data_IF_409931918003
#
_entry.id   IF_409931918003
#
_cell.length_a   1.000
_cell.length_b   1.000
_cell.length_c   1.000
_cell.angle_alpha   90.00
_cell.angle_beta   90.00
_cell.angle_gamma   90.00
#
_symmetry.space_group_name_H-M   'P 1'
#
loop_
_entity.id
_entity.type
_entity.pdbx_description
1 polymer ?
#
# COMPACT_ATOMS: atom_id res chain seq x y z
N UNK A 1 68.10 -24.70 -21.75
CA UNK A 1 69.12 -26.35 -21.93
C UNK A 1 67.29 -26.95 -22.88
N UNK A 2 67.34 -27.45 -23.91
CA UNK A 2 67.22 -27.83 -25.01
C UNK A 2 66.36 -28.95 -24.73
N UNK A 3 65.79 -29.26 -25.85
CA UNK A 3 65.36 -29.33 -27.42
C UNK A 3 64.19 -31.00 -27.42
N UNK A 4 63.33 -30.44 -28.05
CA UNK A 4 63.16 -30.99 -29.34
C UNK A 4 63.11 -32.82 -29.88
N UNK A 5 62.18 -33.08 -30.22
CA UNK A 5 61.98 -33.25 -31.79
C UNK A 5 60.58 -33.85 -31.47
N UNK A 6 59.19 -34.10 -32.65
CA UNK A 6 59.04 -34.09 -33.83
C UNK A 6 59.29 -35.37 -34.44
N UNK A 7 57.77 -35.97 -35.20
CA UNK A 7 57.99 -36.85 -36.42
C UNK A 7 56.50 -37.88 -35.81
N UNK A 8 55.79 -37.65 -36.52
CA UNK A 8 54.98 -37.29 -37.79
C UNK A 8 54.62 -38.84 -38.94
N UNK A 9 53.90 -39.19 -38.91
CA UNK A 9 53.32 -39.68 -40.36
C UNK A 9 52.59 -41.13 -40.59
N UNK A 10 51.37 -40.97 -41.14
CA UNK A 10 50.44 -41.82 -42.77
C UNK A 10 49.55 -42.77 -41.95
N UNK A 11 48.11 -42.91 -42.10
CA UNK A 11 47.42 -42.73 -42.87
C UNK A 11 47.38 -44.29 -44.06
N UNK A 12 46.35 -44.53 -43.94
CA UNK A 12 45.75 -45.51 -44.52
C UNK A 12 44.13 -45.69 -44.82
N UNK A 13 44.19 -45.14 -45.79
CA UNK A 13 42.17 -45.18 -46.13
C UNK A 13 41.67 -46.54 -46.61
N UNK A 14 40.55 -46.93 -46.11
CA UNK A 14 40.13 -48.48 -47.20
C UNK A 14 38.44 -47.64 -46.83
N UNK A 15 37.65 -47.69 -47.68
CA UNK A 15 36.34 -47.26 -47.98
C UNK A 15 35.53 -48.24 -48.30
N UNK A 16 34.03 -48.48 -47.37
CA UNK A 16 32.99 -49.47 -47.91
C UNK A 16 31.87 -48.58 -47.53
N UNK A 17 31.09 -48.12 -48.44
CA UNK A 17 29.58 -47.62 -48.60
C UNK A 17 28.70 -48.50 -47.92
N UNK A 18 27.57 -48.02 -47.01
CA UNK A 18 26.54 -48.64 -46.85
C UNK A 18 25.96 -47.48 -46.58
N UNK A 19 24.79 -47.44 -47.40
CA UNK A 19 23.04 -46.20 -47.87
C UNK A 19 22.24 -47.04 -46.59
N UNK A 20 22.58 -46.22 -45.33
CA UNK A 20 21.17 -46.47 -44.77
C UNK A 20 20.37 -45.11 -44.76
N UNK A 21 19.24 -44.86 -45.59
CA UNK A 21 17.85 -44.04 -44.93
C UNK A 21 17.59 -44.02 -44.10
N UNK A 22 18.53 -42.86 -43.37
CA UNK A 22 17.79 -42.30 -41.75
C UNK A 22 16.88 -41.23 -42.22
N UNK A 23 15.68 -41.52 -41.69
CA UNK A 23 14.74 -40.29 -41.25
C UNK A 23 15.14 -39.88 -40.16
N UNK A 24 15.36 -38.50 -41.17
CA UNK A 24 15.39 -37.10 -39.93
C UNK A 24 13.98 -36.86 -39.11
N UNK A 25 13.77 -37.96 -37.85
CA UNK A 25 12.88 -36.69 -37.15
C UNK A 25 13.68 -36.04 -36.55
N UNK A 26 13.22 -34.97 -37.24
CA UNK A 26 13.20 -33.56 -36.26
C UNK A 26 12.68 -33.39 -35.15
N UNK A 27 12.90 -34.28 -33.92
CA UNK A 27 12.46 -33.48 -32.34
C UNK A 27 12.68 -32.55 -32.47
N UNK A 28 11.67 -31.21 -32.30
CA UNK A 28 11.50 -29.97 -31.62
C UNK A 28 12.07 -30.62 -30.05
N UNK A 29 12.60 -30.50 -29.56
CA UNK A 29 13.31 -30.58 -28.45
C UNK A 29 12.61 -29.31 -27.84
N UNK A 30 11.14 -29.30 -27.75
CA UNK A 30 10.66 -28.43 -26.72
C UNK A 30 11.51 -28.57 -25.44
N UNK A 31 12.01 -27.17 -24.78
CA UNK A 31 12.72 -26.86 -23.59
C UNK A 31 12.01 -27.74 -22.83
N UNK A 32 12.51 -28.82 -22.24
CA UNK A 32 11.98 -29.72 -20.36
C UNK A 32 12.48 -28.65 -19.51
N UNK A 33 12.67 -27.45 -19.51
CA UNK A 33 12.73 -26.70 -18.76
C UNK A 33 11.35 -25.48 -17.98
N UNK A 34 11.33 -25.84 -17.16
CA UNK A 34 10.43 -25.06 -16.16
C UNK A 34 10.63 -23.53 -16.56
N UNK A 35 9.27 -23.14 -17.13
CA UNK A 35 9.37 -20.99 -17.39
C UNK A 35 9.55 -20.66 -16.29
N UNK A 36 10.34 -19.66 -16.48
CA UNK A 36 11.26 -19.11 -15.01
C UNK A 36 10.19 -17.41 -15.31
N UNK A 37 9.25 -17.59 -14.46
CA UNK A 37 9.30 -16.04 -13.68
C UNK A 37 9.77 -15.13 -12.86
N UNK A 38 9.48 -13.43 -12.79
CA UNK A 38 10.39 -13.26 -11.78
C UNK A 38 8.97 -12.63 -11.46
N UNK A 39 9.00 -12.31 -9.98
CA UNK A 39 7.86 -12.16 -8.55
C UNK A 39 8.63 -10.47 -7.89
N UNK A 40 8.15 -9.83 -8.15
CA UNK A 40 8.56 -8.43 -7.37
C UNK A 40 7.82 -8.38 -6.12
N UNK A 41 8.49 -8.70 -5.31
CA UNK A 41 8.04 -8.35 -3.74
C UNK A 41 9.08 -7.98 -3.00
N UNK A 42 8.89 -6.69 -2.05
CA UNK A 42 9.33 -5.82 -1.24
C UNK A 42 9.57 -5.47 0.18
N UNK A 43 8.51 -6.16 0.70
CA UNK A 43 7.78 -6.19 1.98
C UNK A 43 8.68 -6.75 3.48
N UNK A 44 9.03 -5.73 3.88
CA UNK A 44 10.64 -6.58 4.64
C UNK A 44 10.13 -7.35 5.68
N UNK A 45 8.74 -7.93 6.30
CA UNK A 45 7.95 -8.60 7.04
C UNK A 45 7.72 -8.93 6.99
N UNK A 46 7.70 -9.87 5.67
CA UNK A 46 6.84 -10.78 4.91
C UNK A 46 7.77 -11.39 4.11
N UNK A 47 8.93 -10.92 4.12
CA UNK A 47 10.15 -11.48 3.15
C UNK A 47 10.37 -13.12 3.38
N UNK A 48 10.30 -13.65 4.18
CA UNK A 48 10.33 -14.41 4.72
C UNK A 48 8.83 -15.41 4.52
N UNK A 49 8.25 -15.40 5.05
CA UNK A 49 6.40 -15.79 4.79
C UNK A 49 6.60 -16.33 3.05
N UNK A 50 6.87 -15.03 2.42
CA UNK A 50 6.76 -15.27 0.71
C UNK A 50 7.43 -16.07 0.22
N UNK A 51 8.67 -16.18 0.64
CA UNK A 51 9.80 -17.07 0.40
C UNK A 51 9.60 -18.25 0.21
N UNK A 52 8.42 -19.04 1.58
CA UNK A 52 8.24 -20.35 2.01
C UNK A 52 7.16 -20.81 1.46
N UNK A 53 5.99 -19.38 0.68
CA UNK A 53 5.27 -19.94 -0.40
C UNK A 53 5.46 -19.67 -1.67
N UNK A 54 6.28 -19.28 -2.48
CA UNK A 54 7.04 -19.02 -3.13
C UNK A 54 7.60 -20.83 -3.40
N UNK A 55 8.16 -21.23 -2.49
CA UNK A 55 8.89 -22.51 -2.14
C UNK A 55 7.80 -23.45 -2.31
N UNK A 56 6.50 -23.21 -1.99
CA UNK A 56 5.74 -24.71 -1.86
C UNK A 56 5.30 -24.44 -3.52
N UNK A 57 4.98 -23.59 -4.03
CA UNK A 57 4.49 -23.30 -5.60
C UNK A 57 5.72 -24.07 -6.45
N UNK A 58 6.56 -23.61 -6.25
CA UNK A 58 7.58 -24.24 -6.96
C UNK A 58 7.88 -25.73 -6.47
N UNK A 59 7.52 -26.39 -5.82
CA UNK A 59 7.51 -28.23 -5.60
C UNK A 59 6.25 -28.50 -5.80
N UNK A 60 5.23 -27.83 -5.57
CA UNK A 60 3.90 -28.61 -6.29
C UNK A 60 4.06 -28.50 -7.81
N UNK A 61 4.42 -28.04 -8.49
CA UNK A 61 4.46 -28.28 -9.91
C UNK A 61 6.00 -28.19 -10.79
N UNK A 62 5.96 -28.37 -12.17
CA UNK A 62 7.37 -28.49 -12.84
C UNK A 62 7.02 -27.88 -13.67
N UNK A 63 6.31 -26.80 -14.03
CA UNK A 63 6.07 -26.31 -15.28
C UNK A 63 6.46 -24.98 -15.49
N UNK A 64 6.55 -24.30 -14.04
CA UNK A 64 6.36 -22.27 -13.63
C UNK A 64 7.82 -22.90 -12.76
N UNK A 65 8.94 -21.81 -12.86
CA UNK A 65 9.77 -21.70 -11.32
C UNK A 65 9.68 -20.19 -11.38
N UNK A 66 8.69 -20.24 -9.95
CA UNK A 66 9.06 -18.45 -9.57
C UNK A 66 10.06 -18.13 -8.86
N UNK A 67 10.70 -16.78 -9.14
CA UNK A 67 11.93 -16.36 -8.79
C UNK A 67 12.02 -15.10 -8.63
N UNK A 68 11.90 -14.59 -6.92
CA UNK A 68 11.68 -13.61 -6.19
C UNK A 68 12.51 -12.76 -6.38
N UNK A 69 12.17 -11.28 -6.70
CA UNK A 69 12.98 -10.00 -6.90
C UNK A 69 12.55 -9.42 -5.81
N UNK A 70 13.41 -8.86 -4.51
CA UNK A 70 13.41 -7.84 -3.27
C UNK A 70 13.21 -6.49 -4.22
N UNK A 71 13.52 -6.04 -4.99
CA UNK A 71 13.78 -4.68 -5.60
C UNK A 71 12.14 -3.60 -5.31
N UNK A 72 13.02 -2.54 -4.84
CA UNK A 72 11.46 -1.64 -4.46
C UNK A 72 11.17 -0.77 -6.37
N UNK A 73 9.98 -0.06 -5.54
CA UNK A 73 9.77 0.32 -6.55
C UNK A 73 10.43 1.54 -7.32
N UNK A 74 11.25 1.74 -6.86
CA UNK A 74 11.83 2.92 -8.06
C UNK A 74 12.65 2.13 -9.05
N UNK A 75 13.26 0.87 -8.68
CA UNK A 75 13.85 -0.27 -9.48
C UNK A 75 12.97 -0.89 -10.35
N UNK A 76 11.78 -1.04 -9.82
CA UNK A 76 10.38 -1.73 -10.85
C UNK A 76 10.19 -0.63 -11.47
N UNK A 77 9.90 0.72 -11.56
CA UNK A 77 9.51 2.03 -11.97
C UNK A 77 10.50 2.14 -13.62
N UNK A 78 11.87 2.13 -13.08
CA UNK A 78 12.79 2.10 -14.21
C UNK A 78 13.10 0.89 -14.88
N UNK A 79 12.59 -0.44 -14.88
CA UNK A 79 12.37 -1.49 -14.98
C UNK A 79 11.23 -1.42 -16.55
N UNK A 80 10.08 -0.90 -16.50
CA UNK A 80 8.97 -0.87 -17.00
C UNK A 80 9.57 0.30 -18.27
N UNK A 81 10.35 1.54 -17.62
CA UNK A 81 11.14 2.38 -18.77
C UNK A 81 11.83 1.39 -19.80
N UNK A 82 12.73 0.63 -19.46
CA UNK A 82 13.52 -0.19 -20.25
C UNK A 82 13.07 -1.30 -21.21
N UNK A 83 11.51 -1.17 -20.64
CA UNK A 83 10.65 -2.45 -21.68
C UNK A 83 11.10 -4.14 -21.03
N UNK A 84 11.45 -3.72 -19.43
CA UNK A 84 11.70 -5.37 -18.89
C UNK A 84 10.91 -5.07 -17.69
N UNK A 85 9.87 -5.06 -17.30
CA UNK A 85 9.27 -4.95 -16.58
C UNK A 85 9.01 -6.61 -15.72
N UNK A 86 9.03 -6.94 -14.28
CA UNK A 86 8.28 -8.02 -13.83
C UNK A 86 7.45 -8.86 -14.43
N UNK A 87 7.04 -9.98 -14.22
CA UNK A 87 6.08 -11.04 -14.88
C UNK A 87 4.91 -10.46 -13.93
N UNK A 88 4.98 -10.51 -12.40
CA UNK A 88 4.20 -10.62 -11.46
C UNK A 88 4.78 -9.72 -10.47
N UNK A 89 3.72 -8.82 -9.53
CA UNK A 89 4.39 -7.69 -8.88
C UNK A 89 3.59 -8.23 -7.80
N UNK A 90 3.55 -7.97 -6.78
CA UNK A 90 2.68 -7.70 -5.04
C UNK A 90 3.62 -6.88 -4.42
N UNK A 91 2.82 -5.64 -4.34
CA UNK A 91 3.90 -4.11 -3.95
C UNK A 91 2.07 -3.26 -3.30
N UNK A 92 2.65 -2.44 -2.49
CA UNK A 92 1.87 -1.50 -1.78
C UNK A 92 1.02 -0.60 -3.11
N UNK A 93 0.20 -0.54 -2.99
CA UNK A 93 -0.84 0.17 -3.56
C UNK A 93 -0.61 1.36 -3.42
N UNK A 94 -0.18 2.33 -4.03
CA UNK A 94 0.00 4.10 -3.38
C UNK A 94 0.08 4.58 -5.29
N UNK A 95 -0.08 5.67 -4.73
CA UNK A 95 -0.23 6.69 -5.90
C UNK A 95 1.34 6.26 -7.11
N UNK A 96 2.41 5.61 -6.71
CA UNK A 96 3.21 5.45 -7.78
C UNK A 96 3.30 4.28 -8.58
N UNK A 97 2.76 3.28 -7.71
CA UNK A 97 2.56 2.32 -8.49
C UNK A 97 1.37 1.93 -9.45
N UNK A 98 -0.31 2.87 -9.00
CA UNK A 98 -1.29 3.14 -9.47
C UNK A 98 -1.04 3.84 -10.98
N UNK A 99 -0.39 4.61 -11.36
CA UNK A 99 0.76 5.15 -12.30
C UNK A 99 0.70 4.26 -13.56
N UNK A 100 0.71 2.76 -13.15
CA UNK A 100 0.84 1.98 -13.63
C UNK A 100 -1.03 1.45 -14.35
N UNK A 101 -1.09 1.63 -13.72
CA UNK A 101 -3.15 1.24 -14.08
C UNK A 101 -3.51 2.38 -14.43
N UNK A 102 -3.40 4.08 -14.51
CA UNK A 102 -3.98 4.88 -15.06
C UNK A 102 -3.01 4.54 -16.46
N UNK A 103 -2.17 4.63 -17.12
CA UNK A 103 -1.42 4.00 -18.44
C UNK A 103 -1.61 3.17 -19.21
N UNK A 104 -2.38 2.54 -18.42
CA UNK A 104 -2.78 0.34 -18.84
C UNK A 104 -1.61 0.08 -18.92
N UNK A 105 -0.76 0.15 -17.83
CA UNK A 105 0.64 -0.60 -18.60
C UNK A 105 0.52 -2.18 -17.53
N UNK A 106 -0.69 -2.41 -17.31
CA UNK A 106 -1.43 -3.28 -16.67
C UNK A 106 -1.90 -4.61 -17.54
N UNK A 107 -1.61 -5.57 -17.06
CA UNK A 107 -2.77 -6.57 -18.17
C UNK A 107 -4.17 -6.89 -17.36
N UNK A 108 -5.40 -6.86 -17.94
CA UNK A 108 -6.59 -6.90 -17.43
C UNK A 108 -6.68 -8.32 -16.92
N UNK A 109 -6.75 -8.44 -15.62
CA UNK A 109 -7.12 -9.68 -14.85
C UNK A 109 -9.16 -10.03 -14.33
N UNK A 110 -9.73 -9.01 -15.49
CA UNK A 110 -11.00 -9.40 -14.54
C UNK A 110 -11.93 -10.25 -14.42
N UNK A 111 -11.19 -11.12 -15.71
CA UNK A 111 -11.60 -12.52 -16.52
C UNK A 111 -10.71 -13.91 -14.93
N UNK A 112 -10.27 -13.82 -13.81
CA UNK A 112 -9.23 -14.13 -13.01
C UNK A 112 -10.24 -14.99 -11.82
N UNK A 113 -10.11 -15.86 -11.70
CA UNK A 113 -10.84 -16.21 -10.29
C UNK A 113 -10.61 -15.30 -8.87
N UNK A 114 -9.49 -15.19 -8.83
CA UNK A 114 -8.52 -14.44 -7.70
C UNK A 114 -9.53 -13.04 -8.17
N UNK A 115 -9.83 -12.19 -9.22
CA UNK A 115 -10.64 -10.93 -8.80
C UNK A 115 -12.17 -10.99 -8.68
N UNK A 116 -12.65 -12.73 -9.27
CA UNK A 116 -13.93 -12.76 -8.51
C UNK A 116 -14.22 -12.68 -6.88
N UNK A 117 -12.97 -13.39 -6.48
CA UNK A 117 -13.09 -13.47 -5.05
C UNK A 117 -13.35 -12.38 -4.66
N UNK A 118 -12.83 -10.90 -4.90
CA UNK A 118 -12.38 -9.62 -4.31
C UNK A 118 -13.94 -9.09 -3.88
N UNK A 119 -13.92 -8.56 -2.72
CA UNK A 119 -15.22 -8.00 -2.17
C UNK A 119 -15.82 -6.68 -3.04
N UNK A 120 -16.84 -6.41 -3.43
CA UNK A 120 -17.06 -5.01 -3.90
C UNK A 120 -16.90 -3.87 -3.27
N UNK A 121 -16.78 -4.00 -1.79
CA UNK A 121 -16.83 -2.54 -1.29
C UNK A 121 -15.30 -2.28 -1.61
N UNK A 122 -14.56 -2.78 -1.76
CA UNK A 122 -13.28 -2.42 -1.64
C UNK A 122 -12.58 -1.85 -3.20
N UNK A 123 -13.28 -1.53 -4.34
CA UNK A 123 -13.15 -1.58 -5.24
C UNK A 123 -13.21 0.35 -5.31
N UNK A 124 -14.00 1.07 -4.51
CA UNK A 124 -13.70 2.58 -4.64
C UNK A 124 -12.33 2.87 -4.04
N UNK A 125 -11.85 2.08 -3.13
CA UNK A 125 -10.20 1.91 -2.35
C UNK A 125 -9.74 1.58 -3.52
N UNK A 126 -9.39 1.06 -4.71
CA UNK A 126 -8.63 0.70 -5.69
C UNK A 126 -8.72 1.71 -7.28
N UNK A 127 -9.65 2.65 -7.05
CA UNK A 127 -10.32 3.54 -7.66
C UNK A 127 -9.92 4.65 -7.57
N UNK A 128 -9.33 5.13 -6.62
CA UNK A 128 -8.76 6.62 -6.23
C UNK A 128 -7.72 7.19 -6.73
N UNK A 129 -6.85 6.19 -7.12
CA UNK A 129 -5.73 6.28 -7.72
C UNK A 129 -6.29 6.73 -9.37
N UNK A 130 -7.16 6.69 -9.83
CA UNK A 130 -7.32 6.41 -11.14
C UNK A 130 -7.35 5.15 -11.41
N UNK A 131 -8.41 4.59 -12.76
CA UNK A 131 -7.79 3.45 -13.95
C UNK A 131 -7.70 3.41 -14.70
N UNK A 132 -7.80 2.34 -15.64
CA UNK A 132 -7.80 1.70 -17.06
C UNK A 132 -8.87 1.30 -17.33
N UNK A 133 -9.59 1.70 -18.38
CA UNK A 133 -11.07 1.72 -18.80
C UNK A 133 -11.02 0.48 -19.34
N UNK A 134 -11.90 -0.02 -18.66
CA UNK A 134 -12.85 -1.54 -18.62
C UNK A 134 -11.43 -2.57 -18.32
N UNK A 135 -10.72 -2.33 -17.59
CA UNK A 135 -9.69 -3.28 -17.04
C UNK A 135 -9.93 -3.25 -15.25
N UNK A 136 -9.69 -4.49 -14.91
CA UNK A 136 -9.18 -4.93 -13.68
C UNK A 136 -7.93 -4.83 -13.83
N UNK A 137 -6.95 -4.18 -12.86
CA UNK A 137 -5.62 -4.29 -13.48
C UNK A 137 -4.36 -4.27 -12.30
N UNK A 138 -5.31 -4.55 -11.00
CA UNK A 138 -4.66 -4.67 -10.39
C UNK A 138 -5.15 -5.22 -9.06
N UNK A 139 -5.40 -6.01 -7.66
CA UNK A 139 -6.50 -7.03 -7.42
C UNK A 139 -5.93 -7.01 -5.83
N UNK A 140 -6.76 -6.34 -4.86
CA UNK A 140 -6.49 -6.53 -3.68
C UNK A 140 -5.37 -7.67 -2.93
N UNK A 141 -4.58 -8.04 -1.86
CA UNK A 141 -3.94 -8.70 -1.83
C UNK A 141 -4.25 -8.57 -0.05
N UNK A 142 -4.08 -7.68 0.29
CA UNK A 142 -3.88 -6.88 2.03
C UNK A 142 -4.40 -6.27 1.88
N UNK A 143 -5.24 -5.81 3.05
CA UNK A 143 -6.02 -4.54 3.62
C UNK A 143 -5.50 -4.15 5.04
N UNK A 144 -4.74 -3.03 5.17
CA UNK A 144 -4.31 -3.07 6.33
C UNK A 144 -5.35 -1.91 6.81
N UNK A 145 -5.82 -1.97 8.23
CA UNK A 145 -6.52 -1.52 8.87
C UNK A 145 -5.13 -0.59 10.23
N UNK A 146 -5.25 0.46 9.95
CA UNK A 146 -4.36 1.13 10.97
C UNK A 146 -5.10 2.28 12.10
N UNK A 147 -4.35 2.28 13.42
CA UNK A 147 -5.15 3.19 14.13
C UNK A 147 -4.14 3.53 15.65
N UNK A 148 -4.87 4.28 16.19
CA UNK A 148 -3.78 4.29 17.53
C UNK A 148 -3.60 2.81 18.51
N UNK A 149 -2.33 2.78 18.86
CA UNK A 149 -2.17 1.44 19.19
C UNK A 149 -1.82 2.03 20.84
N UNK A 150 -2.04 0.80 21.73
CA UNK A 150 -2.21 1.61 23.10
C UNK A 150 -1.67 0.03 23.91
N UNK A 151 -1.43 0.69 25.05
CA UNK A 151 -0.84 -0.28 25.79
C UNK A 151 -2.02 -0.72 26.95
N UNK A 152 -2.48 -1.41 27.37
CA UNK A 152 -3.82 -2.02 27.58
C UNK A 152 -3.30 -2.01 29.46
N UNK A 153 -1.84 -2.73 30.17
CA UNK A 153 -1.76 -2.83 31.38
C UNK A 153 -1.81 -0.86 31.64
N UNK A 154 -1.21 -0.49 31.11
CA UNK A 154 -1.17 0.99 31.19
C UNK A 154 -2.59 2.11 31.60
N UNK A 155 -3.39 1.76 30.70
CA UNK A 155 -4.61 1.87 31.08
C UNK A 155 -5.69 1.37 32.09
N UNK A 156 -5.11 0.25 32.12
CA UNK A 156 -6.13 -0.52 33.56
C UNK A 156 -5.28 -0.45 34.64
N UNK A 157 -4.08 0.04 35.07
CA UNK A 157 -3.37 0.41 35.67
C UNK A 157 -3.55 2.35 36.45
N UNK A 158 -3.99 2.60 35.42
CA UNK A 158 -4.65 4.12 35.35
C UNK A 158 -6.07 4.24 35.46
N UNK A 159 -6.97 3.57 35.48
CA UNK A 159 -8.22 3.53 35.48
C UNK A 159 -9.09 3.77 34.44
N UNK A 160 -8.05 4.07 32.97
CA UNK A 160 -8.38 4.62 31.61
C UNK A 160 -9.30 3.29 30.84
N UNK A 161 -10.36 4.56 30.49
CA UNK A 161 -11.65 4.06 29.32
C UNK A 161 -11.04 4.25 27.67
N UNK A 162 -11.07 3.80 26.68
CA UNK A 162 -10.72 3.75 25.51
C UNK A 162 -11.21 5.01 24.91
N UNK A 163 -11.19 6.38 24.64
CA UNK A 163 -11.57 7.69 24.30
C UNK A 163 -12.47 7.75 23.02
N UNK A 164 -13.73 7.66 22.69
CA UNK A 164 -13.93 8.36 21.67
C UNK A 164 -14.20 9.72 20.97
N UNK A 165 -13.88 10.63 22.14
CA UNK A 165 -14.11 11.95 21.63
C UNK A 165 -12.74 12.71 22.07
N UNK A 166 -12.41 13.82 21.14
CA UNK A 166 -11.41 14.65 21.06
C UNK A 166 -11.38 15.21 22.62
N UNK A 167 -12.29 15.28 23.54
CA UNK A 167 -12.29 15.82 24.76
C UNK A 167 -11.96 15.06 25.60
N UNK A 168 -12.53 13.51 25.42
CA UNK A 168 -11.48 12.47 26.15
C UNK A 168 -10.75 11.73 26.14
N UNK A 169 -9.98 12.23 24.80
CA UNK A 169 -8.50 11.86 24.35
C UNK A 169 -7.58 12.99 24.76
N UNK A 170 -8.03 14.28 25.18
CA UNK A 170 -7.28 15.02 26.03
C UNK A 170 -7.46 14.55 27.62
N UNK A 171 -8.55 14.52 28.01
CA UNK A 171 -8.62 13.86 29.55
C UNK A 171 -7.90 12.94 30.21
N UNK A 172 -8.05 12.01 29.06
CA UNK A 172 -6.82 10.48 29.10
C UNK A 172 -4.83 11.32 29.04
N UNK A 173 -4.69 11.81 27.68
CA UNK A 173 -3.46 12.72 27.74
C UNK A 173 -3.02 13.06 28.94
N UNK A 174 -3.92 14.36 29.86
CA UNK A 174 -3.91 14.84 30.94
C UNK A 174 -3.90 13.83 31.83
N UNK A 175 -4.27 13.33 32.17
CA UNK A 175 -4.46 11.88 33.32
C UNK A 175 -2.88 11.61 33.53
N UNK A 176 -2.38 10.72 32.37
CA UNK A 176 -1.19 10.25 32.43
C UNK A 176 -0.52 10.62 32.41
N UNK A 177 -0.17 12.08 31.86
CA UNK A 177 0.62 12.95 31.99
C UNK A 177 0.77 13.49 33.25
N UNK A 178 -0.01 13.47 34.30
CA UNK A 178 -0.21 14.12 36.03
C UNK A 178 0.23 12.99 36.79
N UNK A 179 0.42 11.87 35.91
CA UNK A 179 1.04 10.40 36.28
C UNK A 179 2.46 10.27 36.12
N UNK A 180 2.83 11.13 35.22
CA UNK A 180 4.42 11.18 34.32
C UNK A 180 4.25 9.93 33.75
N UNK A 181 3.95 9.63 32.75
CA UNK A 181 3.78 8.89 31.68
C UNK A 181 3.27 9.91 30.64
N UNK A 182 4.30 9.65 29.67
CA UNK A 182 4.21 10.28 28.24
C UNK A 182 2.92 9.61 27.81
N UNK A 183 1.81 10.62 27.21
CA UNK A 183 0.87 10.18 26.29
C UNK A 183 1.07 9.13 25.03
N UNK A 184 1.65 9.68 24.44
CA UNK A 184 2.19 9.49 22.73
C UNK A 184 4.08 9.11 22.98
N UNK A 185 4.16 8.15 22.14
CA UNK A 185 5.70 8.36 21.77
C UNK A 185 5.84 8.37 20.43
N UNK A 186 6.85 10.23 20.48
CA UNK A 186 6.81 9.86 18.75
C UNK A 186 8.19 9.84 18.77
N UNK A 187 8.41 9.50 17.28
CA UNK A 187 8.91 8.85 16.49
C UNK A 187 9.44 9.99 15.41
N UNK A 188 9.30 11.28 15.69
CA UNK A 188 9.61 12.56 14.15
C UNK A 188 10.86 12.67 13.53
N UNK A 189 12.13 11.72 13.84
CA UNK A 189 12.95 11.63 12.94
C UNK A 189 12.89 10.52 11.59
N UNK A 190 12.09 10.17 11.80
CA UNK A 190 11.43 8.81 10.49
C UNK A 190 10.52 9.94 9.94
N UNK A 191 10.18 11.11 8.67
CA UNK A 191 9.19 11.51 8.02
C UNK A 191 7.91 10.22 8.04
N UNK A 192 8.02 9.22 7.66
CA UNK A 192 6.92 8.49 6.87
C UNK A 192 6.06 7.81 8.66
N UNK A 193 7.19 8.31 9.63
CA UNK A 193 6.23 7.71 11.03
C UNK A 193 5.05 8.83 11.52
N UNK A 194 5.48 10.21 10.97
CA UNK A 194 4.86 11.17 11.01
C UNK A 194 3.40 11.27 10.40
N UNK A 195 4.27 10.98 8.72
CA UNK A 195 3.04 11.26 8.08
C UNK A 195 1.52 9.98 8.14
N UNK A 196 2.07 8.74 8.18
CA UNK A 196 1.37 7.75 7.67
C UNK A 196 0.82 7.44 9.38
N UNK A 197 1.51 8.36 10.44
CA UNK A 197 0.80 8.08 11.76
C UNK A 197 0.05 9.60 12.14
N UNK A 198 0.95 10.28 12.33
CA UNK A 198 0.25 11.34 12.97
C UNK A 198 -0.85 12.77 12.05
N UNK A 199 -0.35 12.65 10.90
CA UNK A 199 -0.72 13.62 9.98
C UNK A 199 -2.05 12.65 9.32
N UNK A 200 -2.32 11.36 8.76
CA UNK A 200 -3.21 10.75 8.06
C UNK A 200 -4.23 9.85 9.00
N UNK A 201 -3.82 9.98 10.25
CA UNK A 201 -4.62 9.81 11.01
C UNK A 201 -5.65 11.31 11.96
N UNK A 202 -4.85 12.46 12.23
CA UNK A 202 -5.39 14.00 12.29
C UNK A 202 -6.53 14.15 11.00
N UNK A 203 -5.63 14.27 9.60
CA UNK A 203 -6.68 14.65 8.50
C UNK A 203 -7.77 14.03 8.20
N UNK A 204 -7.36 12.25 8.30
CA UNK A 204 -8.24 11.53 7.66
C UNK A 204 -9.86 11.30 9.11
N UNK A 205 -9.22 11.34 9.89
CA UNK A 205 -10.19 11.72 10.99
C UNK A 205 -11.32 12.81 11.84
N UNK A 206 -10.51 13.66 10.80
CA UNK A 206 -11.51 15.24 10.69
C UNK A 206 -12.11 15.66 9.13
N UNK A 207 -11.46 15.02 8.15
CA UNK A 207 -12.04 15.27 6.70
C UNK A 207 -12.48 14.02 5.98
N UNK A 208 -13.32 14.34 4.96
CA UNK A 208 -13.39 13.73 4.40
C UNK A 208 -12.46 13.10 2.94
N UNK A 209 -11.53 12.51 3.24
CA UNK A 209 -10.10 12.47 2.24
C UNK A 209 -10.92 12.53 0.83
N UNK A 210 -11.85 11.65 0.89
CA UNK A 210 -11.90 11.34 -0.98
C UNK A 210 -12.71 12.39 -1.83
N UNK A 211 -14.06 13.17 -0.85
CA UNK A 211 -14.44 13.98 -1.57
C UNK A 211 -13.12 15.91 -1.83
N UNK A 212 -12.49 15.59 -0.95
CA UNK A 212 -11.67 16.72 -0.38
C UNK A 212 -10.73 16.78 -1.76
N UNK A 213 -10.13 15.63 -1.90
CA UNK A 213 -9.42 15.32 -2.99
C UNK A 213 -9.70 15.32 -4.52
N UNK A 214 -11.03 14.98 -4.40
CA UNK A 214 -12.15 15.35 -6.09
C UNK A 214 -12.62 16.89 -6.01
N UNK A 215 -12.50 17.35 -4.79
CA UNK A 215 -12.48 18.73 -5.22
C UNK A 215 -11.86 19.86 -5.34
N UNK A 216 -10.51 19.37 -4.63
CA UNK A 216 -8.97 19.76 -4.92
C UNK A 216 -8.47 19.79 -6.43
N UNK A 217 -9.25 17.89 -6.78
CA UNK A 217 -8.68 18.19 -8.60
C UNK A 217 -9.83 19.08 -9.32
N UNK A 218 -10.84 19.29 -8.93
CA UNK A 218 -11.71 20.04 -9.79
C UNK A 218 -11.68 21.40 -9.97
N UNK A 219 -10.31 22.03 -8.92
CA UNK A 219 -10.23 23.42 -8.37
C UNK A 219 -8.67 23.28 -9.26
N UNK A 220 -7.83 22.25 -9.55
CA UNK A 220 -7.07 21.95 -10.78
C UNK A 220 -5.83 22.50 -10.42
N UNK A 221 -5.20 24.10 -11.31
CA UNK A 221 -4.03 25.19 -10.67
C UNK A 221 -4.44 26.59 -10.13
N UNK A 222 -5.74 26.63 -10.20
CA UNK A 222 -6.84 27.73 -8.97
C UNK A 222 -6.25 27.75 -7.90
N UNK A 223 -6.03 26.36 -7.32
CA UNK A 223 -5.89 26.15 -5.76
C UNK A 223 -5.45 26.98 -5.31
N UNK A 224 -6.03 27.79 -4.17
CA UNK A 224 -5.02 28.52 -3.07
C UNK A 224 -5.48 29.06 -2.20
N UNK A 225 -5.02 29.71 -1.28
CA UNK A 225 -5.98 30.40 0.29
C UNK A 225 -7.63 30.61 -0.01
N UNK A 226 -8.27 31.45 -1.42
CA UNK A 226 -9.10 31.68 -1.91
C UNK A 226 -10.12 31.03 -2.18
N UNK A 227 -9.59 29.53 -2.65
CA UNK A 227 -10.26 28.62 -3.45
C UNK A 227 -11.30 28.04 -2.32
N UNK A 228 -12.71 27.79 -2.93
CA UNK A 228 -13.38 27.05 -2.29
C UNK A 228 -12.96 25.84 -1.35
N UNK A 229 -12.08 25.24 -1.78
CA UNK A 229 -11.30 23.62 -1.17
C UNK A 229 -9.92 23.83 -1.16
N UNK A 230 -9.12 23.74 -0.26
CA UNK A 230 -7.43 23.88 0.06
C UNK A 230 -6.37 23.14 1.04
N UNK A 231 -5.98 22.97 1.22
CA UNK A 231 -4.87 22.50 1.95
C UNK A 231 -5.05 23.70 3.11
N UNK A 232 -4.38 24.41 2.89
CA UNK A 232 -4.87 26.20 3.99
C UNK A 232 -6.28 26.02 4.57
N UNK A 233 -7.03 26.05 4.24
CA UNK A 233 -8.47 25.73 4.60
C UNK A 233 -9.03 24.68 5.22
N UNK A 234 -9.24 23.40 4.72
CA UNK A 234 -9.42 22.39 5.25
C UNK A 234 -8.45 22.08 5.95
N UNK A 235 -7.62 21.85 5.74
CA UNK A 235 -6.47 21.36 6.85
C UNK A 235 -5.93 22.07 8.20
N UNK A 236 -6.15 23.29 8.05
CA UNK A 236 -5.61 24.10 9.41
C UNK A 236 -6.25 23.69 10.74
N UNK A 237 -7.45 23.11 10.83
CA UNK A 237 -8.07 22.98 12.25
C UNK A 237 -7.42 21.04 12.95
N UNK A 238 -7.33 20.17 11.59
CA UNK A 238 -6.89 18.97 11.74
C UNK A 238 -5.09 19.21 11.96
N UNK A 239 -3.92 20.40 11.86
CA UNK A 239 -3.46 20.39 11.96
C UNK A 239 -2.80 20.84 13.11
N UNK A 240 -3.67 21.65 13.42
CA UNK A 240 -3.40 22.95 14.78
C UNK A 240 -4.01 21.29 16.27
N UNK A 241 -4.98 20.36 15.68
CA UNK A 241 -4.92 19.58 16.80
C UNK A 241 -3.81 18.25 16.78
N UNK A 242 -3.42 18.14 15.79
CA UNK A 242 -2.55 16.85 15.61
C UNK A 242 -1.27 17.90 16.33
N UNK A 243 -0.19 19.07 16.17
CA UNK A 243 0.58 19.91 16.58
C UNK A 243 0.35 19.69 18.50
N UNK A 244 -1.19 19.90 18.52
CA UNK A 244 -1.15 19.74 20.54
C UNK A 244 -1.07 18.75 20.45
N UNK A 245 -1.30 17.43 19.89
CA UNK A 245 -0.78 15.97 20.52
C UNK A 245 0.62 15.98 20.59
N UNK A 246 1.12 16.10 19.59
CA UNK A 246 2.62 16.37 19.26
C UNK A 246 3.75 17.41 20.17
N UNK A 247 3.61 18.38 20.09
CA UNK A 247 3.92 19.62 21.22
C UNK A 247 3.76 18.91 22.86
N UNK A 248 2.35 19.18 23.09
CA UNK A 248 2.00 18.59 24.42
C UNK A 248 1.93 17.43 25.38
N UNK A 249 1.62 16.19 24.69
CA UNK A 249 1.40 14.80 24.95
C UNK A 249 2.75 14.04 24.56
N UNK A 250 3.73 14.58 24.26
CA UNK A 250 4.90 13.16 23.81
C UNK A 250 5.94 13.31 24.04
N UNK A 251 6.91 12.36 24.54
CA UNK A 251 8.26 12.24 24.79
C UNK A 251 9.06 13.52 24.23
N UNK A 252 9.80 14.35 24.89
CA UNK A 252 11.21 15.26 25.05
C UNK A 252 11.82 15.57 23.58
N UNK A 253 12.08 13.94 23.43
CA UNK A 253 13.26 13.66 22.47
C UNK A 253 12.60 13.56 20.74
N UNK A 254 11.26 13.01 21.26
CA UNK A 254 10.44 12.88 19.67
C UNK A 254 11.36 13.12 18.45
N UNK A 255 12.14 14.45 18.23
CA UNK A 255 12.89 14.98 17.09
C UNK A 255 13.95 14.27 16.83
N UNK A 256 14.40 13.67 17.25
CA UNK A 256 15.57 12.34 17.68
C UNK A 256 14.82 11.29 17.32
N UNK A 257 14.05 10.59 17.63
CA UNK A 257 13.71 9.16 17.57
C UNK A 257 13.41 9.20 16.65
N UNK A 258 13.76 7.78 15.90
CA UNK A 258 13.78 6.98 14.70
C UNK A 258 12.13 6.04 15.24
N UNK A 259 11.81 5.23 14.10
CA UNK A 259 10.96 3.90 14.26
C UNK A 259 11.15 2.85 15.32
N UNK A 260 12.54 2.27 15.29
CA UNK A 260 12.98 1.42 16.06
C UNK A 260 13.74 1.98 17.56
N UNK A 261 13.94 2.89 17.57
CA UNK A 261 13.77 3.41 19.03
C UNK A 261 12.12 3.62 19.24
N UNK A 262 11.08 3.73 18.85
CA UNK A 262 9.87 3.88 19.13
C UNK A 262 9.18 2.42 19.68
N UNK A 263 9.79 1.49 19.10
CA UNK A 263 8.55 0.32 19.16
C UNK A 263 10.00 -0.74 20.19
N UNK A 264 11.00 0.14 20.85
CA UNK A 264 11.70 -0.09 21.77
C UNK A 264 11.50 0.39 22.82
N UNK A 265 10.63 1.52 22.88
CA UNK A 265 10.41 2.61 24.18
C UNK A 265 8.86 2.04 24.45
N UNK A 266 8.08 1.78 23.67
CA UNK A 266 6.80 1.40 23.71
C UNK A 266 6.66 -0.25 24.34
N UNK A 267 7.39 -0.87 23.70
CA UNK A 267 7.61 -2.20 24.54
C UNK A 267 8.14 -2.32 25.81
N UNK A 268 9.03 -0.99 26.42
CA UNK A 268 9.44 -0.93 27.76
C UNK A 268 8.38 -0.64 28.79
N UNK A 269 6.97 -0.21 27.99
CA UNK A 269 5.96 1.17 28.80
C UNK A 269 6.13 2.70 28.58
N UNK A 270 7.51 3.08 28.22
CA UNK A 270 7.67 4.73 28.32
C UNK A 270 6.57 5.20 28.07
N UNK A 271 5.18 4.96 26.98
CA UNK A 271 4.49 5.84 26.60
C UNK A 271 3.08 4.99 26.91
N UNK A 272 2.06 5.67 27.02
CA UNK A 272 0.61 5.10 26.61
C UNK A 272 0.05 4.44 25.56
N UNK A 273 0.29 5.36 24.56
CA UNK A 273 -0.31 5.51 22.86
C UNK A 273 1.20 5.78 22.24
N UNK A 274 0.67 5.18 20.73
CA UNK A 274 1.68 4.76 19.50
C UNK A 274 1.02 5.18 18.07
N UNK A 275 0.95 6.07 17.74
CA UNK A 275 0.66 6.85 16.44
C UNK A 275 1.17 5.60 15.40
N UNK A 276 0.90 4.87 15.39
CA UNK A 276 1.44 3.11 14.51
C UNK A 276 0.31 2.62 13.51
N UNK A 277 0.75 1.52 13.06
CA UNK A 277 -0.20 0.56 12.53
C UNK A 277 0.07 -1.10 13.07
N UNK A 278 -0.41 -1.87 12.84
CA UNK A 278 -0.05 -3.25 12.92
C UNK A 278 1.03 -3.67 12.60
N UNK A 279 1.99 -2.85 11.79
CA UNK A 279 3.39 -3.47 11.41
C UNK A 279 4.45 -3.32 12.16
N UNK A 280 4.35 -2.55 13.41
CA UNK A 280 4.70 -2.02 14.81
C UNK A 280 4.39 -3.55 15.87
N UNK A 281 3.60 -4.13 15.80
CA UNK A 281 3.05 -5.29 16.68
C UNK A 281 4.35 -6.49 16.92
N UNK A 282 5.04 -6.45 15.45
CA UNK A 282 5.74 -7.58 15.16
C UNK A 282 7.33 -6.95 16.21
N UNK A 283 7.74 -5.39 15.55
CA UNK A 283 8.40 -4.85 16.19
C UNK A 283 8.67 -4.89 17.95
N UNK A 284 7.71 -4.89 18.40
CA UNK A 284 7.73 -4.49 19.71
C UNK A 284 7.89 -5.68 20.74
N UNK A 285 6.66 -6.19 19.60
CA UNK A 285 6.83 -8.45 20.41
C UNK A 285 8.50 -8.92 20.32
N UNK A 286 9.20 -7.95 19.70
CA UNK A 286 10.99 -8.49 19.70
C UNK A 286 11.19 -8.59 21.35
N UNK A 287 11.00 -7.35 21.84
CA UNK A 287 11.59 -6.91 22.99
C UNK A 287 10.55 -7.33 24.09
N UNK A 288 9.05 -7.17 23.89
CA UNK A 288 8.00 -7.47 25.14
C UNK A 288 7.37 -8.32 24.07
N UNK A 289 7.20 -9.29 24.43
CA UNK A 289 6.40 -10.58 23.83
C UNK A 289 5.22 -10.83 24.56
N UNK A 290 4.91 -10.51 25.66
CA UNK A 290 3.41 -10.94 26.59
C UNK A 290 2.96 -9.06 26.30
N UNK A 291 3.90 -8.17 26.39
CA UNK A 291 2.88 -6.39 26.63
C UNK A 291 1.36 -6.79 25.66
N UNK A 292 0.28 -6.64 26.16
CA UNK A 292 -0.92 -6.37 26.21
C UNK A 292 -0.98 -5.40 25.41
N UNK A 293 -1.40 -5.14 24.31
CA UNK A 293 -1.37 -4.43 23.28
C UNK A 293 -3.07 -4.24 22.90
N UNK A 294 -3.66 -2.98 22.35
CA UNK A 294 -4.79 -2.90 21.83
C UNK A 294 -4.71 -2.13 20.73
N UNK A 295 -6.09 -1.64 20.12
CA UNK A 295 -6.05 -0.17 19.20
C UNK A 295 -7.29 0.39 18.99
N UNK A 296 -7.44 1.96 19.02
CA UNK A 296 -8.66 2.28 18.81
C UNK A 296 -8.75 3.13 17.67
N UNK A 297 -9.74 4.02 16.97
CA UNK A 297 -9.60 4.99 15.97
C UNK A 297 -9.02 6.10 17.18
N UNK A 298 -8.57 7.33 16.31
CA UNK A 298 -8.23 8.49 16.93
C UNK A 298 -9.29 9.35 16.48
N UNK A 299 -9.59 9.94 17.64
CA UNK A 299 -10.94 10.70 18.07
C UNK A 299 -10.34 12.01 17.70
N UNK A 300 -10.45 12.86 16.70
CA UNK A 300 -10.29 13.94 15.75
C UNK A 300 -11.67 15.24 16.28
N UNK A 301 -12.68 14.68 16.73
CA UNK A 301 -13.72 15.09 16.25
C UNK A 301 -14.88 14.96 18.16
N UNK A 302 -15.77 15.78 18.72
CA UNK A 302 -16.39 15.57 19.55
C UNK A 302 -17.41 14.80 19.46
N UNK A 303 -17.85 14.44 17.68
CA UNK A 303 -18.54 13.57 17.43
C UNK A 303 -18.27 11.31 17.36
N UNK A 304 -18.76 10.79 18.16
CA UNK A 304 -18.34 9.68 18.42
C UNK A 304 -18.85 9.29 16.73
N UNK A 305 -19.54 9.58 16.11
CA UNK A 305 -20.07 9.22 14.93
C UNK A 305 -19.12 9.22 14.10
N UNK A 306 -18.09 9.80 14.31
CA UNK A 306 -16.97 10.43 13.12
C UNK A 306 -15.51 9.30 13.11
N UNK A 307 -16.00 8.70 14.08
CA UNK A 307 -14.74 7.94 14.51
C UNK A 307 -14.26 6.74 13.28
N UNK A 308 -13.43 6.91 12.45
CA UNK A 308 -12.61 6.02 11.44
C UNK A 308 -11.45 5.35 11.70
N UNK A 309 -11.39 3.90 11.31
CA UNK A 309 -9.65 3.40 10.74
C UNK A 309 -9.15 4.00 9.63
N UNK A 310 -7.86 4.03 9.22
CA UNK A 310 -7.20 4.26 8.19
C UNK A 310 -7.29 2.92 7.67
N UNK A 311 -7.19 3.28 6.43
CA UNK A 311 -7.44 1.86 5.46
C UNK A 311 -5.99 1.75 4.61
N UNK A 312 -5.26 1.14 4.27
CA UNK A 312 -4.39 1.09 2.98
C UNK A 312 -5.09 0.13 2.31
N UNK A 313 -4.66 -0.08 1.29
CA UNK A 313 -4.52 -1.23 0.12
C UNK A 313 -2.99 -1.34 0.42
N UNK A 314 -2.48 -2.50 1.35
CA UNK A 314 -1.30 -2.65 1.81
C UNK A 314 -0.59 -3.25 0.50
N UNK A 315 -1.05 -4.30 0.15
CA UNK A 315 -0.23 -5.31 -0.72
C UNK A 315 -1.87 -5.40 -2.61
N UNK A 316 -1.21 -5.02 -3.40
CA UNK A 316 -2.27 -4.90 -4.87
C UNK A 316 -1.11 -6.39 -5.30
N UNK A 317 -1.50 -7.24 -6.39
CA UNK A 317 -1.21 -7.67 -6.94
C UNK A 317 -1.57 -7.63 -8.82
N UNK A 318 -0.36 -7.59 -9.18
CA UNK A 318 -0.85 -6.67 -10.72
C UNK A 318 0.38 -7.36 -11.90
N UNK A 319 -0.05 -7.84 -13.13
CA UNK A 319 0.65 -8.31 -13.87
C UNK A 319 0.84 -7.14 -15.19
N UNK A 320 2.56 -6.88 -15.47
CA UNK A 320 2.94 -6.26 -16.08
C UNK A 320 1.93 -6.53 -17.81
N UNK A 321 2.02 -5.43 -18.54
CA UNK A 321 1.63 -5.88 -19.98
C UNK A 321 2.30 -6.25 -20.78
N UNK A 322 3.88 -5.68 -20.29
CA UNK A 322 5.07 -6.05 -20.83
C UNK A 322 5.79 -7.15 -20.57
N UNK A 323 4.96 -8.00 -19.90
CA UNK A 323 5.26 -9.14 -19.55
C UNK A 323 5.12 -10.09 -20.44
N UNK A 324 6.49 -10.93 -21.03
CA UNK A 324 6.32 -12.59 -22.00
C UNK A 324 5.99 -13.59 -21.25
N UNK A 325 5.71 -13.70 -20.17
CA UNK A 325 5.19 -15.33 -19.19
C UNK A 325 3.89 -14.83 -18.40
N UNK A 326 2.62 -14.37 -19.11
CA UNK A 326 1.60 -13.79 -18.51
C UNK A 326 0.88 -14.73 -18.45
N UNK A 327 0.63 -16.20 -19.13
CA UNK A 327 -0.21 -17.15 -18.35
C UNK A 327 0.43 -17.61 -17.27
N UNK A 328 2.21 -18.15 -16.93
CA UNK A 328 2.42 -18.49 -15.96
C UNK A 328 2.70 -17.48 -14.73
N UNK A 329 2.43 -16.40 -15.01
CA UNK A 329 2.15 -15.16 -14.01
C UNK A 329 0.76 -15.26 -13.55
N UNK A 330 -0.22 -15.66 -13.98
CA UNK A 330 -1.58 -15.44 -13.55
C UNK A 330 -1.65 -17.23 -13.33
N UNK A 331 -1.52 -18.51 -13.31
CA UNK A 331 -1.01 -19.45 -12.80
C UNK A 331 -0.83 -19.22 -11.61
N UNK A 332 0.36 -18.35 -11.63
CA UNK A 332 0.76 -18.16 -9.58
C UNK A 332 0.18 -16.93 -9.27
N UNK A 333 -0.59 -16.12 -9.99
CA UNK A 333 -1.59 -15.23 -9.09
C UNK A 333 -2.81 -15.90 -8.43
N UNK A 334 -3.26 -17.03 -9.16
CA UNK A 334 -4.25 -17.99 -8.92
C UNK A 334 -4.52 -18.49 -7.55
N UNK A 335 -2.85 -19.08 -7.76
CA UNK A 335 -1.94 -19.27 -6.42
C UNK A 335 -2.53 -18.89 -4.95
N UNK A 336 -1.69 -17.75 -5.42
CA UNK A 336 -1.41 -16.83 -4.38
C UNK A 336 -2.93 -16.53 -3.70
N UNK A 337 -4.43 -16.16 -4.46
CA UNK A 337 -5.64 -15.95 -3.81
C UNK A 337 -5.74 -17.60 -3.36
N UNK A 338 -5.25 -19.01 -3.74
CA UNK A 338 -5.95 -20.05 -2.73
C UNK A 338 -6.50 -19.28 -1.64
N UNK A 339 -7.61 -19.50 -1.00
CA UNK A 339 -7.95 -18.83 0.57
C UNK A 339 -7.30 -19.42 1.54
N UNK A 340 -6.72 -20.24 1.50
CA UNK A 340 -5.00 -20.70 2.71
C UNK A 340 -4.28 -19.87 2.28
N UNK A 341 -3.44 -19.46 1.20
CA UNK A 341 -2.87 -18.44 0.86
C UNK A 341 -2.79 -17.31 1.42
N UNK A 342 -3.86 -16.57 0.81
CA UNK A 342 -3.81 -15.48 1.26
C UNK A 342 -4.58 -15.20 2.84
N UNK A 343 -5.65 -16.04 3.04
CA UNK A 343 -5.80 -15.71 4.66
C UNK A 343 -4.56 -16.20 5.50
N UNK A 344 -3.38 -17.08 5.51
CA UNK A 344 -2.35 -16.99 6.16
C UNK A 344 -1.65 -16.00 5.73
N UNK A 345 -1.50 -15.33 4.36
CA UNK A 345 -0.76 -14.43 4.73
C UNK A 345 -1.46 -12.91 5.64
N UNK A 346 -2.55 -12.85 5.34
CA UNK A 346 -2.94 -11.74 5.92
C UNK A 346 -3.30 -11.96 7.69
N UNK A 347 -3.49 -13.28 7.89
CA UNK A 347 -3.51 -13.34 9.58
C UNK A 347 -1.63 -13.69 9.95
N UNK A 348 -1.10 -13.95 9.70
CA UNK A 348 0.37 -13.30 9.70
C UNK A 348 1.14 -11.99 10.03
N UNK A 349 -0.01 -10.98 8.82
CA UNK A 349 0.36 -9.64 9.00
C UNK A 349 -0.83 -9.01 9.92
N UNK A 350 -1.93 -9.55 10.47
CA UNK A 350 -2.54 -8.85 11.11
C UNK A 350 -3.30 -7.91 9.99
N UNK A 351 -3.42 -8.52 8.85
CA UNK A 351 -4.29 -7.62 7.12
C UNK A 351 -5.66 -8.47 7.57
N UNK A 352 -6.59 -7.39 6.73
CA UNK A 352 -7.96 -8.14 6.82
C UNK A 352 -7.85 -8.69 5.02
N UNK A 353 -8.07 -9.88 5.16
CA UNK A 353 -8.70 -10.01 3.85
C UNK A 353 -9.25 -9.62 2.74
N UNK A 354 -8.81 -9.46 1.44
CA UNK A 354 -9.66 -8.68 0.57
C UNK A 354 -10.69 -9.67 0.21
N UNK A 355 -11.15 -11.23 0.17
CA UNK A 355 -12.00 -12.14 -0.34
C UNK A 355 -13.09 -11.80 0.76
N UNK A 356 -14.50 -12.66 -0.53
CA UNK A 356 -15.52 -12.30 -0.56
C UNK A 356 -15.84 -13.99 0.79
N UNK A 357 -16.22 -13.47 1.71
CA UNK A 357 -16.63 -14.76 3.10
C UNK A 357 -14.93 -14.65 3.96
N UNK A 358 -13.96 -14.19 3.88
CA UNK A 358 -13.08 -13.94 4.74
C UNK A 358 -13.42 -13.58 5.99
N UNK A 359 -13.05 -14.00 6.81
CA UNK A 359 -13.20 -13.80 8.70
C UNK A 359 -12.39 -12.11 8.97
N UNK A 360 -12.72 -11.48 9.70
CA UNK A 360 -12.03 -10.64 10.15
C UNK A 360 -10.58 -10.73 10.96
N UNK A 361 -9.30 -10.77 11.19
CA UNK A 361 -8.89 -10.34 11.78
C UNK A 361 -8.88 -11.15 13.27
N UNK A 362 -8.68 -12.48 13.82
CA UNK A 362 -9.19 -12.96 15.53
C UNK A 362 -8.09 -12.69 16.54
N UNK A 363 -7.63 -11.30 16.24
CA UNK A 363 -6.54 -10.91 17.26
C UNK A 363 -6.92 -9.85 18.21
N UNK A 364 -6.92 -10.12 19.83
CA UNK A 364 -7.09 -9.03 20.78
C UNK A 364 -6.64 -7.26 20.53
N UNK A 365 -5.15 -7.24 19.43
CA UNK A 365 -4.38 -6.52 19.71
C UNK A 365 -5.24 -5.80 18.19
N UNK A 366 -5.94 -6.23 17.33
CA UNK A 366 -7.02 -5.76 16.43
C UNK A 366 -7.96 -5.57 16.43
N UNK A 367 -9.04 -5.78 17.24
CA UNK A 367 -10.42 -5.96 18.03
C UNK A 367 -11.02 -4.48 18.11
N UNK A 368 -10.28 -3.62 18.65
CA UNK A 368 -10.70 -2.42 18.64
C UNK A 368 -10.69 -1.59 17.17
N UNK A 369 -10.85 -2.01 15.70
CA UNK A 369 -10.75 -1.62 14.47
C UNK A 369 -11.82 -2.27 13.42
N UNK A 370 -12.23 -3.66 14.27
CA UNK A 370 -12.71 -4.72 13.74
C UNK A 370 -14.19 -4.28 13.20
N UNK A 371 -14.95 -3.78 13.88
CA UNK A 371 -16.06 -3.12 13.84
C UNK A 371 -16.07 -1.53 13.46
N UNK A 372 -15.33 -0.88 12.81
CA UNK A 372 -15.18 0.06 12.30
C UNK A 372 -15.38 -0.60 11.05
N UNK A 373 -14.10 -1.68 10.50
CA UNK A 373 -13.56 -1.53 9.38
C UNK A 373 -15.23 -1.96 8.54
N UNK A 374 -15.52 -3.04 9.15
CA UNK A 374 -16.55 -4.23 8.85
C UNK A 374 -18.10 -3.31 8.88
N UNK A 375 -18.09 -2.00 9.42
CA UNK A 375 -19.32 -1.04 9.46
C UNK A 375 -19.02 -0.09 7.59
N UNK A 376 -17.79 -0.32 7.11
CA UNK A 376 -17.21 0.76 6.56
C UNK A 376 -16.97 2.08 7.04
N UNK A 377 -16.80 2.59 8.29
CA UNK A 377 -16.46 3.55 9.02
C UNK A 377 -14.92 4.03 8.62
N UNK A 378 -14.64 4.14 7.56
CA UNK A 378 -12.98 3.90 7.16
C UNK A 378 -12.52 4.97 6.47
N UNK A 379 -11.40 5.15 6.58
CA UNK A 379 -10.83 6.97 5.81
C UNK A 379 -9.20 6.37 4.63
N UNK A 380 -8.72 6.64 3.92
CA UNK A 380 -7.46 6.70 3.31
C UNK A 380 -6.57 7.89 3.65
N UNK A 381 -5.21 7.56 4.45
CA UNK A 381 -4.46 8.22 4.64
C UNK A 381 -4.53 9.24 3.47
N UNK A 382 -4.07 10.94 3.91
CA UNK A 382 -4.01 11.62 2.70
C UNK A 382 -2.63 11.90 2.22
N UNK A 383 -1.48 11.06 2.85
CA UNK A 383 0.01 11.38 2.80
C UNK A 383 0.04 10.01 1.47
N UNK A 384 -0.60 9.26 0.98
CA UNK A 384 -0.62 8.08 0.14
C UNK A 384 -0.77 8.59 -0.98
N UNK A 385 -2.47 9.47 -1.25
CA UNK A 385 -2.45 9.53 -2.24
C UNK A 385 -2.42 10.93 -3.21
N UNK A 386 -1.06 11.58 -3.15
CA UNK A 386 -0.49 12.44 -3.92
C UNK A 386 1.02 11.72 -4.25
N UNK A 387 1.39 12.85 -5.57
CA UNK A 387 2.64 12.06 -6.39
C UNK A 387 3.44 12.34 -5.30
N UNK A 388 4.99 11.56 -5.03
CA UNK A 388 5.95 11.96 -4.34
C UNK A 388 6.48 13.33 -4.63
N UNK A 389 6.27 13.96 -6.06
CA UNK A 389 6.48 15.02 -6.16
C UNK A 389 6.11 16.13 -5.14
N UNK A 390 4.54 15.94 -4.27
CA UNK A 390 4.00 16.12 -3.39
C UNK A 390 5.11 15.99 -1.89
N UNK A 391 5.89 16.15 -1.73
CA UNK A 391 6.65 15.45 0.14
C UNK A 391 5.66 15.52 1.17
N UNK A 392 4.52 15.06 0.89
CA UNK A 392 3.45 15.34 1.98
C UNK A 392 4.00 14.68 3.58
N UNK A 393 4.96 13.60 3.59
CA UNK A 393 5.48 13.00 4.95
C UNK A 393 6.36 14.01 5.35
N UNK A 394 7.24 14.64 4.40
CA UNK A 394 7.78 16.03 4.87
C UNK A 394 7.25 17.07 5.40
N UNK A 395 6.33 17.66 4.83
CA UNK A 395 5.83 19.29 4.96
C UNK A 395 5.03 18.25 6.59
N UNK A 396 3.99 17.17 6.94
CA UNK A 396 4.02 16.90 8.24
C UNK A 396 5.24 16.57 8.99
N UNK A 397 6.26 16.05 8.68
CA UNK A 397 7.43 16.43 9.58
C UNK A 397 8.13 17.74 10.09
N UNK A 398 8.20 18.97 8.99
CA UNK A 398 8.39 19.74 9.22
C UNK A 398 7.42 20.37 10.54
N UNK A 399 6.34 20.57 10.32
CA UNK A 399 5.24 21.32 10.94
C UNK A 399 5.67 20.58 12.82
N UNK A 400 5.94 19.13 12.69
CA UNK A 400 6.29 18.94 13.75
C UNK A 400 7.24 19.30 14.64
N UNK A 401 8.09 19.55 13.92
CA UNK A 401 9.66 19.98 13.92
C UNK A 401 9.71 21.46 14.49
N UNK A 402 8.61 22.26 14.38
CA UNK A 402 8.47 23.23 14.15
C UNK A 402 8.33 24.68 13.51
N UNK A 403 8.11 23.92 11.97
CA UNK A 403 8.10 24.98 10.76
C UNK A 403 6.04 25.34 11.18
N UNK A 404 6.18 26.83 10.59
CA UNK A 404 4.54 27.04 10.60
C UNK A 404 3.74 26.32 9.79
N UNK A 405 2.57 25.83 10.39
CA UNK A 405 1.84 25.15 9.66
C UNK A 405 1.03 25.66 8.57
N UNK A 406 0.60 27.11 8.89
CA UNK A 406 0.40 28.07 7.75
C UNK A 406 0.90 28.10 6.80
N UNK A 407 2.12 28.28 6.94
CA UNK A 407 3.22 28.50 5.98
C UNK A 407 3.35 26.90 4.70
N UNK A 408 3.09 25.64 5.60
CA UNK A 408 3.51 24.73 5.00
C UNK A 408 2.36 24.36 4.32
N UNK A 409 0.78 24.70 4.68
CA UNK A 409 -0.42 24.08 4.31
C UNK A 409 -0.40 25.20 2.82
N UNK A 410 -0.10 26.88 2.67
CA UNK A 410 0.18 27.41 1.78
C UNK A 410 1.22 26.93 0.85
N UNK A 411 2.05 26.04 0.70
CA UNK A 411 3.25 25.39 0.44
C UNK A 411 2.56 24.19 -0.75
N UNK A 412 1.78 23.40 0.35
CA UNK A 412 1.08 22.56 -0.17
C UNK A 412 -0.01 22.62 -1.13
N UNK A 413 -0.63 23.67 -1.46
CA UNK A 413 -1.98 24.43 -2.23
C UNK A 413 -0.84 24.92 -3.78
N UNK A 414 0.28 25.56 -3.46
CA UNK A 414 1.23 25.84 -4.73
C UNK A 414 1.85 24.73 -5.18
N UNK A 415 1.91 24.14 -4.55
CA UNK A 415 2.69 22.72 -5.38
C UNK A 415 1.93 21.80 -5.76
N UNK A 416 0.57 21.67 -5.41
CA UNK A 416 -0.62 21.07 -5.98
C UNK A 416 -1.24 21.79 -7.10
N UNK A 417 -1.18 23.20 -7.55
CA UNK A 417 -1.27 23.81 -7.97
C UNK A 417 -0.53 23.27 -8.93
N UNK A 418 0.72 23.50 -9.22
CA UNK A 418 1.82 23.36 -10.06
C UNK A 418 1.79 21.78 -10.89
N UNK A 419 1.36 21.14 -10.11
CA UNK A 419 1.02 19.71 -10.28
C UNK A 419 -0.31 19.43 -11.47
N UNK A 420 -1.39 19.88 -10.48
CA UNK A 420 -2.67 19.56 -11.35
C UNK A 420 -2.80 19.95 -12.89
N UNK A 421 -1.45 21.32 -12.54
CA UNK A 421 -1.92 21.96 -14.70
C UNK A 421 -0.94 20.53 -15.70
N UNK A 422 -0.02 19.84 -14.89
CA UNK A 422 0.62 18.88 -15.51
C UNK A 422 0.00 17.54 -15.75
N UNK A 423 -0.76 17.46 -15.03
CA UNK A 423 -1.38 15.98 -14.71
C UNK A 423 -2.42 15.90 -14.01
N UNK A 424 -3.40 16.35 -14.24
CA UNK A 424 -4.68 16.53 -13.52
C UNK A 424 -4.92 14.79 -12.96
N UNK A 425 -5.79 15.19 -11.63
CA UNK A 425 -5.57 13.14 -10.93
C UNK A 425 -7.18 13.31 -11.46
N UNK A 426 -7.73 11.93 -12.28
CA UNK A 426 -8.96 12.06 -12.17
C UNK A 426 -9.81 11.59 -11.56
N UNK A 427 -11.18 12.44 -10.94
CA UNK A 427 -12.04 12.55 -10.19
C UNK A 427 -12.55 11.16 -10.46
N UNK A 428 -13.11 10.11 -9.53
CA UNK A 428 -14.06 9.54 -9.58
C UNK A 428 -15.37 9.39 -9.66
N UNK A 429 -15.60 10.91 -9.62
CA UNK A 429 -16.73 11.33 -10.29
C UNK A 429 -17.37 11.52 -11.77
N UNK A 430 -16.08 11.14 -13.15
CA UNK A 430 -15.95 10.97 -13.49
C UNK A 430 -16.42 10.26 -14.86
N UNK A 431 -16.08 9.04 -13.90
CA UNK A 431 -16.20 7.58 -13.96
C UNK A 431 -17.95 7.13 -14.33
N UNK A 432 -18.15 7.81 -13.25
CA UNK A 432 -19.75 7.37 -12.97
C UNK A 432 -21.15 8.02 -14.04
N UNK A 433 -20.12 9.55 -14.90
CA UNK A 433 -21.14 10.26 -15.95
C UNK A 433 -21.02 9.72 -17.05
N UNK A 434 -20.01 8.72 -17.40
CA UNK A 434 -19.69 8.23 -18.53
C UNK A 434 -20.97 6.89 -18.82
N UNK A 435 -21.44 6.46 -17.98
CA UNK A 435 -22.26 5.68 -18.49
C UNK A 435 -23.81 5.95 -18.74
N UNK A 436 -24.08 6.71 -19.22
CA UNK A 436 -25.00 7.61 -19.38
C UNK A 436 -25.81 7.43 -20.74
N UNK A 437 -26.80 6.76 -20.86
CA UNK A 437 -27.63 6.41 -22.05
C UNK A 437 -27.72 6.91 -23.78
N UNK A 438 -27.62 5.31 -24.36
CA UNK A 438 -27.52 5.41 -25.69
C UNK A 438 -29.19 5.91 -26.03
N UNK A 439 -29.67 5.65 -25.74
CA UNK A 439 -30.89 6.60 -26.43
C UNK A 439 -31.45 7.92 -26.94
N UNK A 440 -31.06 8.44 -27.64
CA UNK A 440 -31.50 9.76 -28.51
C UNK A 440 -30.88 9.58 -29.75
N UNK A 441 -31.32 8.56 -30.93
CA UNK A 441 -30.78 8.85 -31.90
C UNK A 441 -32.50 8.70 -32.64
N UNK A 442 -32.79 9.55 -33.46
CA UNK A 442 -34.01 9.86 -34.50
C UNK A 442 -34.67 10.77 -34.28
N UNK A 443 -34.52 11.83 -34.96
CA UNK A 443 -35.47 12.18 -36.40
C UNK A 443 -35.03 12.80 -37.13
N UNK A 444 -34.58 12.91 -38.72
CA UNK A 444 -34.28 13.42 -39.78
C UNK A 444 -35.87 13.99 -40.09
N UNK A 445 -35.81 15.53 -40.00
CA UNK A 445 -36.70 16.14 -40.93
C UNK A 445 -36.13 17.37 -42.33
N UNK A 446 -36.50 16.34 -43.47
CA UNK A 446 -36.18 16.72 -44.71
C UNK A 446 -36.76 18.00 -45.20
N UNK A 447 -36.60 19.03 -45.40
CA UNK A 447 -37.36 20.14 -46.34
C UNK A 447 -36.39 20.96 -46.63
N UNK A 448 -36.02 20.75 -47.80
CA UNK A 448 -35.99 22.48 -49.28
C UNK A 448 -37.53 22.48 -49.67
N UNK A 449 -37.36 23.64 -50.35
CA UNK A 449 -36.39 23.95 -51.38
C UNK A 449 -35.71 25.15 -51.11
#
# INVERSE_FOLDING_TARGET
VSERRTHAVRAVAAALGVTLVGTALAGCAAGTGAETIRFTFSKREAIEFMTALVAEYNSSQSDVKVEIDTSGVDVVSASFVRGNPPDIMLANYNYEIARFVQRCALTDLSETDAAASIRDDLQPLMDQYGSCEGRTSALPYSVMAASVIYNKEIFQAQGLEVPQTWDELLAVCDQLKAAGIDPFYGTFKDDWTVGQGWYDYSAGGSVDVVDFFDALAAEGADVGPDSDVSFSKDFTEPMDRMLQLANDYTNADAPSRGYGDGNLAFGKGEAAMYLQGPWAFSEIAKTAPDLQLGTFPLPMTNDPADLGVRVNMDLAAMIPEGSHHKEAARDFLEFLYEPQNIEEYNASQLGFTPTKGASAPDDPRVEGMVEYYDNGQIYQGPSVLVPKTLPMMNYAQAMVLGASPNSILRTMDADWARIAFRAPIPSTKDTASASGDPSASGETEESAP
#
